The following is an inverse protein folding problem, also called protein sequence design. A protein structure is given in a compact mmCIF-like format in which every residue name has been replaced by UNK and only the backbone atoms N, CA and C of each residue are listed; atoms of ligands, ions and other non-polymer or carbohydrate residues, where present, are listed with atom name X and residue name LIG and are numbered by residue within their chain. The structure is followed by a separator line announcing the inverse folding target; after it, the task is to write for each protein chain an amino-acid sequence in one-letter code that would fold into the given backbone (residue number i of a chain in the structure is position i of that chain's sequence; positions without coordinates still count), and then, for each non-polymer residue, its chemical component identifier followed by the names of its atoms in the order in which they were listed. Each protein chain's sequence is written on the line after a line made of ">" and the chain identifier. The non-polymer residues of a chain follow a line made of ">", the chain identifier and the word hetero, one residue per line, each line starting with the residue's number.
data_IF_069165407094
#
_entry.id   IF_069165407094
#
_cell.length_a   1.000
_cell.length_b   1.000
_cell.length_c   1.000
_cell.angle_alpha   90.00
_cell.angle_beta   90.00
_cell.angle_gamma   90.00
#
_symmetry.space_group_name_H-M   'P 1'
#
loop_
_entity.id
_entity.type
_entity.pdbx_description
1 polymer ?
#
# COMPACT_ATOMS: atom_id res chain seq x y z
N UNK A 1 7.80 -50.36 24.51
CA UNK A 1 6.55 -50.60 23.37
C UNK A 1 5.35 -51.56 23.85
N UNK A 2 4.20 -51.60 24.11
CA UNK A 2 3.69 -51.67 24.98
C UNK A 2 1.80 -50.79 24.58
N UNK A 3 0.84 -51.86 24.05
CA UNK A 3 -0.29 -51.85 25.08
C UNK A 3 -1.44 -51.32 24.03
N UNK A 4 -2.45 -52.46 23.05
CA UNK A 4 -3.81 -52.31 22.44
C UNK A 4 -4.63 -51.58 23.07
N UNK A 5 -5.39 -51.90 21.73
CA UNK A 5 -7.06 -52.02 21.58
C UNK A 5 -7.73 -51.10 21.27
N UNK A 6 -8.35 -51.00 20.69
CA UNK A 6 -10.21 -51.18 19.98
C UNK A 6 -10.87 -49.54 20.71
N UNK A 7 -11.59 -48.88 20.02
CA UNK A 7 -12.95 -48.33 20.44
C UNK A 7 -13.43 -47.38 19.34
N UNK A 8 -14.13 -48.25 18.14
CA UNK A 8 -15.57 -48.12 17.71
C UNK A 8 -16.40 -46.89 18.09
N UNK A 9 -17.16 -46.51 17.09
CA UNK A 9 -17.94 -45.26 17.28
C UNK A 9 -19.45 -46.01 18.46
N UNK A 10 -19.60 -44.27 19.25
CA UNK A 10 -20.57 -43.39 19.33
C UNK A 10 -20.46 -42.35 20.35
N UNK A 11 -20.35 -41.21 20.11
CA UNK A 11 -20.77 -40.04 20.99
C UNK A 11 -21.47 -39.47 20.09
N UNK A 12 -22.74 -38.80 20.03
CA UNK A 12 -23.46 -38.05 19.66
C UNK A 12 -23.23 -36.68 20.31
N UNK A 13 -22.95 -35.30 19.15
CA UNK A 13 -22.32 -33.99 19.38
C UNK A 13 -23.14 -33.45 18.24
N UNK A 14 -23.59 -31.90 18.79
CA UNK A 14 -25.27 -31.95 18.73
C UNK A 14 -25.21 -30.92 17.33
N UNK A 15 -26.42 -31.14 16.77
CA UNK A 15 -27.04 -30.03 15.57
C UNK A 15 -26.48 -28.23 16.18
N UNK A 16 -26.01 -27.44 15.30
CA UNK A 16 -25.41 -26.51 15.52
C UNK A 16 -24.10 -26.10 15.29
N UNK A 17 -23.76 -26.64 14.06
CA UNK A 17 -22.51 -25.17 13.91
C UNK A 17 -23.42 -24.06 13.74
N UNK A 18 -22.39 -23.35 14.41
CA UNK A 18 -23.21 -21.87 13.35
C UNK A 18 -22.56 -21.62 12.41
N UNK A 19 -23.50 -21.68 11.14
CA UNK A 19 -22.83 -20.79 10.16
C UNK A 19 -22.34 -19.75 10.07
N UNK A 20 -20.56 -19.68 10.14
CA UNK A 20 -20.10 -18.74 10.02
C UNK A 20 -20.43 -18.32 8.58
N UNK A 21 -21.51 -17.62 9.09
CA UNK A 21 -21.68 -16.27 8.38
C UNK A 21 -20.56 -15.63 8.05
N UNK A 22 -19.84 -15.52 6.78
CA UNK A 22 -19.07 -14.56 6.18
C UNK A 22 -19.92 -13.37 5.94
N UNK A 23 -20.42 -12.55 7.28
CA UNK A 23 -20.74 -11.08 7.40
C UNK A 23 -20.47 -10.66 5.93
N UNK A 24 -20.90 -10.37 5.07
CA UNK A 24 -20.87 -9.46 3.96
C UNK A 24 -20.42 -7.99 4.75
N UNK A 25 -19.99 -7.37 6.14
CA UNK A 25 -20.13 -6.47 6.93
C UNK A 25 -18.72 -6.30 6.83
N UNK A 26 -18.17 -7.91 7.22
CA UNK A 26 -16.43 -7.72 7.17
C UNK A 26 -15.75 -7.94 5.91
N UNK A 27 -16.16 -8.37 5.10
CA UNK A 27 -15.78 -8.08 3.90
C UNK A 27 -16.10 -6.45 3.19
N UNK A 28 -16.71 -5.72 3.46
CA UNK A 28 -16.65 -4.19 3.26
C UNK A 28 -15.94 -3.39 4.40
N UNK A 29 -15.05 -4.30 5.71
CA UNK A 29 -14.52 -3.16 6.84
C UNK A 29 -12.94 -3.25 5.67
N UNK A 30 -12.64 -5.28 5.33
CA UNK A 30 -11.37 -5.58 4.70
C UNK A 30 -11.05 -4.62 3.37
N UNK A 31 -12.48 -4.14 2.51
CA UNK A 31 -12.14 -3.30 1.59
C UNK A 31 -12.30 -1.61 1.77
N UNK A 32 -12.68 -0.87 2.90
CA UNK A 32 -12.30 -0.41 3.40
C UNK A 32 -10.75 0.51 3.64
N UNK A 33 -10.33 -0.73 4.55
CA UNK A 33 -9.08 -0.47 5.63
C UNK A 33 -8.17 -0.60 4.30
N UNK A 34 -7.73 -1.65 3.36
CA UNK A 34 -7.00 -1.68 2.19
C UNK A 34 -6.53 -0.34 1.38
N UNK A 35 -8.08 0.25 1.17
CA UNK A 35 -8.68 1.82 -0.03
C UNK A 35 -7.72 2.44 1.01
N UNK A 36 -7.77 2.65 2.16
CA UNK A 36 -7.24 3.68 3.40
C UNK A 36 -5.61 3.69 3.09
N UNK A 37 -4.83 1.90 2.95
CA UNK A 37 -3.64 1.78 3.02
C UNK A 37 -2.77 2.86 1.75
N UNK A 38 -4.15 1.94 0.46
CA UNK A 38 -3.24 2.48 -0.62
C UNK A 38 -3.84 4.02 -0.89
N UNK A 39 -4.30 4.54 -0.36
CA UNK A 39 -4.47 6.20 -0.14
C UNK A 39 -3.16 6.50 0.79
N UNK A 40 -3.15 6.05 1.91
CA UNK A 40 -1.59 6.55 2.50
C UNK A 40 -0.18 6.02 1.20
N UNK A 41 -0.11 5.02 1.13
CA UNK A 41 0.82 4.57 -0.15
C UNK A 41 1.01 5.63 -0.89
N UNK A 42 0.16 5.95 -1.93
CA UNK A 42 0.25 7.40 -2.77
C UNK A 42 0.62 8.56 -2.40
N UNK A 43 0.23 8.68 -0.85
CA UNK A 43 0.90 10.54 -0.29
C UNK A 43 1.89 10.13 0.08
N UNK A 44 2.50 8.98 0.39
CA UNK A 44 3.55 8.72 0.98
C UNK A 44 4.44 8.92 -0.56
N UNK A 45 4.32 8.43 -1.37
CA UNK A 45 5.40 8.55 -2.53
C UNK A 45 4.77 9.97 -3.13
N UNK A 46 3.88 10.96 -3.08
CA UNK A 46 3.71 12.31 -3.75
C UNK A 46 4.79 12.68 -3.31
N UNK A 47 5.06 12.47 -1.20
CA UNK A 47 5.68 13.39 -0.64
C UNK A 47 7.47 13.27 -0.93
N UNK A 48 7.63 12.22 -1.21
CA UNK A 48 9.20 11.42 -1.69
C UNK A 48 9.49 11.83 -3.05
N UNK A 49 8.58 11.78 -4.04
CA UNK A 49 8.89 12.58 -5.08
C UNK A 49 9.13 13.89 -5.09
N UNK A 50 7.82 14.76 -4.51
CA UNK A 50 8.20 16.64 -3.98
C UNK A 50 9.52 16.65 -3.58
N UNK A 51 9.96 15.60 -2.09
CA UNK A 51 11.58 15.32 -1.52
C UNK A 51 12.12 15.94 -2.87
N UNK A 52 12.38 14.49 -3.93
CA UNK A 52 13.35 14.55 -4.98
C UNK A 52 13.51 16.02 -5.77
N UNK A 53 11.98 16.09 -6.19
CA UNK A 53 12.36 17.42 -6.87
C UNK A 53 12.85 18.56 -6.48
N UNK A 54 12.51 18.62 -4.71
CA UNK A 54 13.07 19.97 -3.97
C UNK A 54 14.29 19.36 -4.16
N UNK A 55 15.39 18.60 -3.64
CA UNK A 55 16.97 17.85 -3.87
C UNK A 55 17.93 18.44 -4.97
N UNK A 56 16.63 17.98 -6.27
CA UNK A 56 17.84 18.15 -7.38
C UNK A 56 17.81 19.67 -7.43
N UNK A 57 17.25 20.81 -7.18
CA UNK A 57 17.65 22.13 -7.38
C UNK A 57 18.61 22.72 -6.25
N UNK A 58 18.89 21.92 -5.26
CA UNK A 58 19.93 21.97 -4.32
C UNK A 58 21.85 21.51 -4.72
N UNK A 59 22.20 22.72 -4.38
CA UNK A 59 23.94 22.25 -4.36
C UNK A 59 24.46 21.45 -3.68
N UNK A 60 23.92 21.71 -2.35
CA UNK A 60 23.97 20.85 -1.41
C UNK A 60 23.22 20.35 0.13
N UNK A 61 23.17 19.16 0.25
CA UNK A 61 22.30 18.36 0.90
C UNK A 61 22.53 17.94 2.43
N UNK A 62 22.20 18.52 3.39
CA UNK A 62 22.26 18.35 4.55
C UNK A 62 22.27 16.87 5.08
N UNK A 63 22.79 16.31 6.05
CA UNK A 63 22.95 14.65 6.60
C UNK A 63 21.49 14.45 6.76
N UNK A 64 20.77 14.91 7.04
CA UNK A 64 19.11 14.13 7.35
C UNK A 64 18.85 14.01 5.38
N UNK A 65 18.94 14.86 4.81
CA UNK A 65 18.94 14.65 3.65
C UNK A 65 19.28 13.59 3.28
N UNK A 66 20.72 13.68 2.92
CA UNK A 66 21.65 12.09 2.38
C UNK A 66 20.73 11.23 2.94
N UNK A 67 21.05 11.17 4.30
CA UNK A 67 19.71 9.95 5.01
C UNK A 67 18.78 9.50 4.40
N UNK A 68 17.82 10.33 3.92
CA UNK A 68 16.67 10.49 3.74
C UNK A 68 16.46 9.81 2.06
N UNK A 69 17.50 10.57 1.21
CA UNK A 69 17.79 9.86 -0.07
C UNK A 69 18.39 8.89 -0.30
N UNK A 70 19.27 8.34 0.73
CA UNK A 70 19.78 6.76 0.58
C UNK A 70 18.45 6.14 0.87
N UNK A 71 17.57 5.97 1.66
CA UNK A 71 16.13 5.31 2.33
C UNK A 71 15.17 5.63 0.80
N UNK A 72 15.29 6.11 0.24
CA UNK A 72 14.33 5.95 -1.29
C UNK A 72 15.25 5.44 -1.78
N UNK A 73 16.50 5.69 -1.95
CA UNK A 73 17.08 4.29 -3.21
C UNK A 73 17.23 2.40 -2.88
N UNK A 74 17.01 1.99 -1.56
CA UNK A 74 16.88 1.42 -1.01
C UNK A 74 15.15 0.15 -0.96
N UNK A 75 14.21 1.44 -0.49
CA UNK A 75 12.87 1.71 -0.93
C UNK A 75 12.05 1.56 -1.83
N UNK A 76 12.79 2.55 -3.07
CA UNK A 76 12.02 2.41 -4.36
C UNK A 76 12.08 3.99 -4.67
N UNK A 77 12.58 3.71 -6.28
CA UNK A 77 12.16 5.32 -6.93
C UNK A 77 10.91 5.35 -7.00
N UNK A 78 10.21 6.97 -6.30
CA UNK A 78 9.19 7.35 -6.01
C UNK A 78 8.56 7.37 -7.93
N UNK A 79 9.68 7.89 -8.83
CA UNK A 79 9.59 8.44 -10.44
C UNK A 79 9.30 6.75 -10.96
N UNK A 80 9.98 5.76 -10.77
CA UNK A 80 9.21 4.68 -10.98
C UNK A 80 7.93 3.63 -10.58
N UNK A 81 7.75 3.94 -9.43
CA UNK A 81 6.37 3.85 -9.03
C UNK A 81 5.21 4.41 -9.77
N UNK A 82 5.27 5.72 -9.98
CA UNK A 82 4.44 6.54 -10.02
C UNK A 82 4.13 6.02 -12.02
N UNK A 83 5.78 5.49 -12.42
CA UNK A 83 5.43 4.91 -13.82
C UNK A 83 4.80 3.36 -13.88
N UNK A 84 4.76 2.99 -12.63
CA UNK A 84 4.74 1.28 -13.02
C UNK A 84 3.11 1.19 -13.17
N UNK A 85 2.86 -0.37 -13.71
CA UNK A 85 1.62 -0.75 -13.49
C UNK A 85 0.74 -1.23 -12.56
N UNK A 86 1.93 -1.50 -11.22
CA UNK A 86 1.65 -1.43 -9.87
C UNK A 86 0.52 -0.28 -9.74
N UNK A 87 0.73 0.98 -9.67
CA UNK A 87 0.18 2.15 -9.48
C UNK A 87 -0.98 2.07 -10.15
N UNK A 88 -1.15 1.79 -11.49
CA UNK A 88 -2.51 2.21 -11.90
C UNK A 88 -3.68 1.05 -11.31
N UNK A 89 -2.75 -0.16 -10.87
CA UNK A 89 -3.52 -1.08 -10.33
C UNK A 89 -4.06 -0.84 -8.70
N UNK A 90 -3.35 -0.10 -8.13
CA UNK A 90 -3.73 1.04 -7.00
C UNK A 90 -4.72 1.75 -7.11
N UNK A 91 -4.49 2.44 -8.26
CA UNK A 91 -5.13 3.76 -8.40
C UNK A 91 -7.00 2.96 -9.11
N UNK A 92 -6.80 2.01 -9.28
CA UNK A 92 -8.19 1.32 -9.60
C UNK A 92 -9.06 0.97 -8.51
N UNK A 93 -8.29 0.14 -7.96
CA UNK A 93 -8.51 -0.12 -6.13
C UNK A 93 -8.99 1.19 -5.40
N UNK A 94 -8.29 1.88 -5.08
CA UNK A 94 -8.92 3.17 -4.87
C UNK A 94 -9.93 4.13 -5.03
N UNK A 95 -10.50 4.05 -6.69
CA UNK A 95 -11.73 4.79 -7.60
C UNK A 95 -11.04 5.69 -7.91
N UNK A 96 -9.80 5.97 -8.34
CA UNK A 96 -9.59 6.81 -8.93
C UNK A 96 -8.65 6.66 -10.44
N UNK A 97 -8.41 7.70 -11.44
CA UNK A 97 -7.58 7.73 -12.66
C UNK A 97 -6.23 8.02 -12.19
N UNK A 98 -4.93 7.09 -12.58
CA UNK A 98 -3.65 7.37 -12.59
C UNK A 98 -3.37 8.50 -13.71
N UNK A 99 -4.05 8.99 -14.26
CA UNK A 99 -3.56 10.14 -15.46
C UNK A 99 -4.12 11.92 -14.17
N UNK A 100 -4.57 11.45 -13.67
CA UNK A 100 -5.20 12.93 -12.34
C UNK A 100 -3.45 12.64 -11.37
N UNK A 101 -3.82 11.67 -10.98
CA UNK A 101 -2.07 12.22 -9.98
C UNK A 101 -1.30 12.39 -10.96
N UNK A 102 -1.11 11.94 -11.89
CA UNK A 102 0.32 12.18 -12.52
C UNK A 102 -0.04 13.72 -13.17
N UNK A 103 -0.71 14.25 -14.03
CA UNK A 103 -1.12 15.87 -13.98
C UNK A 103 -0.88 16.74 -12.77
N UNK A 104 -0.89 15.97 -11.73
CA UNK A 104 -0.74 16.74 -10.38
C UNK A 104 0.90 16.76 -9.77
N UNK A 105 1.55 15.62 -10.41
CA UNK A 105 2.95 15.60 -10.61
C UNK A 105 3.66 16.44 -11.56
N UNK A 106 3.10 16.67 -12.65
CA UNK A 106 3.27 17.51 -14.06
C UNK A 106 3.33 19.02 -13.17
N UNK A 107 2.43 18.99 -13.19
CA UNK A 107 2.13 21.05 -11.77
C UNK A 107 2.94 21.10 -10.87
N UNK A 108 3.46 20.09 -9.97
CA UNK A 108 4.32 19.93 -9.05
C UNK A 108 5.86 20.11 -9.21
N UNK A 109 6.05 19.20 -10.62
CA UNK A 109 7.39 19.59 -10.73
C UNK A 109 7.63 21.05 -12.17
N UNK A 110 6.06 21.55 -12.38
CA UNK A 110 6.56 22.44 -13.19
C UNK A 110 6.86 24.14 -12.20
N UNK A 111 5.79 23.74 -11.10
CA UNK A 111 5.75 24.60 -10.26
C UNK A 111 7.30 25.20 -9.33
N UNK A 112 7.71 23.80 -9.36
CA UNK A 112 9.53 24.08 -8.61
C UNK A 112 10.44 24.42 -9.45
N UNK A 113 9.95 24.71 -11.08
CA UNK A 113 11.28 24.97 -12.16
C UNK A 113 10.61 26.82 -12.00
N UNK A 114 10.23 27.44 -11.46
CA UNK A 114 9.39 28.71 -11.99
C UNK A 114 9.62 29.40 -10.53
N UNK A 115 10.10 28.46 -9.60
CA UNK A 115 10.75 29.03 -8.23
C UNK A 115 12.14 29.64 -8.18
#
# INVERSE_FOLDING_TARGET
>A
MSAQAVILAASGLPVGLPAIGSSRDEEWVDNEAYRELFVSVIELAIKDYEFLLRIRQQDELTPSERKKLRGLTEDGDPEEFFASHWFEDICRMIGVTAEVIRERLEVLSSELVTA
#
